data_IF_369153390315
#
_entry.id   IF_369153390315
#
_cell.length_a   1.000
_cell.length_b   1.000
_cell.length_c   1.000
_cell.angle_alpha   90.00
_cell.angle_beta   90.00
_cell.angle_gamma   90.00
#
_symmetry.space_group_name_H-M   'P 1'
#
loop_
_entity.id
_entity.type
_entity.pdbx_description
1 polymer ?
#
# COMPACT_ATOMS: atom_id res chain seq x y z
N UNK A 1 -62.92 35.54 -3.08
CA UNK A 1 -62.00 35.17 -3.98
C UNK A 1 -60.88 35.41 -3.49
N UNK A 2 -60.21 34.39 -3.06
CA UNK A 2 -58.28 34.28 -2.34
C UNK A 2 -57.88 33.81 -3.83
N UNK A 3 -56.57 34.41 -4.51
CA UNK A 3 -55.76 34.31 -5.03
C UNK A 3 -55.08 33.12 -4.56
N UNK A 4 -54.79 31.66 -4.59
CA UNK A 4 -53.60 30.79 -3.93
C UNK A 4 -52.48 30.99 -5.09
N UNK A 5 -51.15 31.79 -4.67
CA UNK A 5 -50.31 31.80 -5.75
C UNK A 5 -49.12 30.56 -5.14
N UNK A 6 -48.92 29.65 -5.92
CA UNK A 6 -48.75 28.55 -5.91
C UNK A 6 -47.12 29.29 -6.58
N UNK A 7 -45.83 29.50 -5.85
CA UNK A 7 -44.03 29.10 -5.95
C UNK A 7 -43.87 27.98 -6.05
N UNK A 8 -43.60 27.79 -7.06
CA UNK A 8 -42.81 26.16 -7.41
C UNK A 8 -41.29 26.53 -7.31
N UNK A 9 -40.86 26.56 -6.31
CA UNK A 9 -39.41 26.64 -5.91
C UNK A 9 -38.88 25.50 -6.21
N UNK A 10 -37.97 26.14 -8.02
CA UNK A 10 -37.51 24.75 -8.41
C UNK A 10 -36.16 25.34 -8.06
N UNK A 11 -35.97 24.24 -7.32
CA UNK A 11 -34.32 23.93 -6.69
C UNK A 11 -33.50 23.23 -7.73
N UNK A 12 -33.25 23.98 -8.40
CA UNK A 12 -32.25 23.33 -9.64
C UNK A 12 -30.97 23.09 -8.30
N UNK A 13 -30.99 21.55 -8.04
CA UNK A 13 -29.49 20.85 -7.47
C UNK A 13 -29.13 20.81 -8.41
N UNK A 14 -28.13 21.58 -8.66
CA UNK A 14 -26.97 21.27 -9.77
C UNK A 14 -25.94 20.42 -8.65
N UNK A 15 -26.23 19.93 -9.21
CA UNK A 15 -25.61 17.93 -8.51
C UNK A 15 -24.36 18.58 -9.22
N UNK A 16 -23.07 19.10 -8.41
CA UNK A 16 -21.73 18.94 -8.39
C UNK A 16 -21.53 17.31 -8.91
N UNK A 17 -21.67 16.88 -10.03
CA UNK A 17 -20.83 15.66 -10.09
C UNK A 17 -19.36 16.42 -9.10
N UNK A 18 -19.25 16.01 -8.18
CA UNK A 18 -17.48 15.76 -7.99
C UNK A 18 -16.70 14.49 -8.79
N UNK A 19 -16.11 15.34 -9.65
CA UNK A 19 -15.30 14.53 -10.64
C UNK A 19 -14.34 13.35 -9.87
N UNK A 20 -15.64 12.29 -10.39
CA UNK A 20 -14.98 10.77 -9.10
C UNK A 20 -13.57 10.44 -9.92
N UNK A 21 -12.77 11.17 -8.50
CA UNK A 21 -11.57 10.58 -8.85
C UNK A 21 -11.75 8.60 -9.22
N UNK A 22 -10.09 8.61 -10.19
CA UNK A 22 -10.66 7.73 -11.46
C UNK A 22 -9.88 6.69 -10.30
N UNK A 23 -10.21 5.47 -10.01
CA UNK A 23 -9.65 4.42 -9.63
C UNK A 23 -10.52 3.09 -10.71
N UNK A 24 -9.53 2.18 -11.29
CA UNK A 24 -9.75 0.94 -11.87
C UNK A 24 -11.00 0.05 -11.58
N UNK A 25 -12.09 -0.32 -12.78
CA UNK A 25 -13.31 -0.98 -11.79
C UNK A 25 -13.10 -2.34 -12.29
N UNK A 26 -11.64 -2.80 -13.30
CA UNK A 26 -11.61 -4.12 -14.14
C UNK A 26 -10.99 -5.20 -12.56
N UNK A 27 -10.76 -6.26 -12.70
CA UNK A 27 -9.80 -7.42 -11.78
C UNK A 27 -8.90 -6.74 -11.45
N UNK A 28 -8.47 -6.36 -10.23
CA UNK A 28 -7.17 -5.54 -9.59
C UNK A 28 -6.18 -6.61 -9.88
N UNK A 29 -5.79 -7.98 -9.99
CA UNK A 29 -4.92 -8.61 -10.08
C UNK A 29 -4.54 -9.30 -11.56
N UNK A 30 -5.35 -8.30 -12.83
CA UNK A 30 -5.01 -7.96 -13.65
C UNK A 30 -4.11 -6.43 -14.13
N UNK A 31 -3.66 -6.44 -15.31
CA UNK A 31 -2.91 -5.03 -15.22
C UNK A 31 -3.16 -4.00 -15.81
N UNK A 32 -3.42 -2.92 -14.72
CA UNK A 32 -4.10 -1.80 -14.73
C UNK A 32 -4.23 -1.38 -16.00
N UNK A 33 -5.49 -0.56 -17.20
CA UNK A 33 -5.26 0.37 -18.04
C UNK A 33 -4.92 1.22 -18.27
N UNK A 34 -4.05 1.90 -17.30
CA UNK A 34 -3.52 2.90 -17.67
C UNK A 34 -2.38 3.22 -18.04
N UNK A 35 -1.68 3.25 -19.37
CA UNK A 35 -0.30 4.06 -19.37
C UNK A 35 0.41 4.72 -18.28
N UNK A 36 1.46 4.11 -17.65
CA UNK A 36 2.16 5.37 -16.55
C UNK A 36 3.34 5.94 -17.23
N UNK A 37 3.92 6.72 -17.04
CA UNK A 37 4.92 7.52 -16.57
C UNK A 37 5.62 8.03 -15.19
N UNK A 38 6.99 7.98 -15.34
CA UNK A 38 7.67 7.97 -14.26
C UNK A 38 8.63 9.64 -14.20
N UNK A 39 8.44 10.07 -13.12
CA UNK A 39 9.39 11.31 -12.47
C UNK A 39 10.16 10.91 -11.70
N UNK A 40 11.30 11.74 -11.95
CA UNK A 40 12.58 11.24 -10.62
C UNK A 40 12.61 12.89 -9.90
N UNK A 41 12.43 12.91 -9.06
CA UNK A 41 12.33 13.95 -7.92
C UNK A 41 13.64 13.86 -6.87
N UNK A 42 14.75 14.78 -7.28
CA UNK A 42 15.69 15.15 -6.15
C UNK A 42 16.53 15.95 -6.53
N UNK A 43 17.12 16.48 -5.41
CA UNK A 43 17.59 17.64 -4.96
C UNK A 43 18.94 18.22 -5.98
N UNK A 44 19.22 17.21 -6.90
CA UNK A 44 20.69 17.15 -8.17
C UNK A 44 19.61 17.80 -9.36
N UNK A 45 18.19 17.30 -9.55
CA UNK A 45 17.85 17.45 -10.86
C UNK A 45 16.89 19.04 -10.41
N UNK A 46 15.91 19.12 -9.30
CA UNK A 46 14.91 19.95 -9.30
C UNK A 46 14.82 20.51 -7.66
N UNK A 47 15.93 20.69 -6.99
CA UNK A 47 16.22 21.32 -5.61
C UNK A 47 15.14 21.25 -4.08
N UNK A 48 14.06 19.79 -4.56
CA UNK A 48 13.65 18.87 -3.98
C UNK A 48 14.69 18.98 -2.75
N UNK A 49 14.03 18.73 -1.61
CA UNK A 49 15.02 18.01 -0.16
C UNK A 49 14.84 16.54 -0.09
N UNK A 50 13.93 15.77 -0.67
CA UNK A 50 13.86 14.43 -0.59
C UNK A 50 13.95 13.84 -2.10
N UNK A 51 14.35 12.93 -2.23
CA UNK A 51 14.58 11.71 -3.58
C UNK A 51 13.55 10.63 -3.49
N UNK A 52 13.06 10.93 -4.48
CA UNK A 52 11.49 10.53 -4.89
C UNK A 52 11.19 10.01 -5.92
N UNK A 53 10.36 9.06 -6.15
CA UNK A 53 10.44 8.64 -7.79
C UNK A 53 8.86 8.45 -7.58
N UNK A 54 8.34 9.16 -8.56
CA UNK A 54 6.87 9.32 -8.88
C UNK A 54 5.98 8.37 -10.28
N UNK A 55 5.49 7.69 -9.88
CA UNK A 55 4.61 6.76 -11.01
C UNK A 55 3.13 7.01 -11.29
N UNK A 56 2.78 7.45 -12.00
CA UNK A 56 1.43 8.23 -12.47
C UNK A 56 0.89 8.02 -13.70
N UNK A 57 -0.48 7.96 -14.09
CA UNK A 57 -1.30 7.76 -15.21
C UNK A 57 -0.83 8.99 -16.34
N UNK A 58 -0.35 8.62 -17.48
CA UNK A 58 0.20 9.38 -18.47
C UNK A 58 -1.19 9.87 -19.24
N UNK A 59 -2.59 10.49 -18.40
CA UNK A 59 -4.24 10.46 -18.55
C UNK A 59 -4.67 12.07 -17.63
N UNK A 60 -4.86 12.79 -18.61
CA UNK A 60 -5.55 13.69 -17.62
C UNK A 60 -6.85 12.90 -16.61
N UNK A 61 -6.68 13.83 -15.72
CA UNK A 61 -8.07 12.89 -14.39
C UNK A 61 -7.29 13.52 -13.35
N UNK A 62 -8.57 13.03 -12.08
CA UNK A 62 -7.90 13.25 -10.78
C UNK A 62 -7.73 11.70 -10.37
N UNK A 63 -6.09 11.76 -9.97
CA UNK A 63 -6.09 10.54 -8.97
C UNK A 63 -5.57 9.99 -7.49
N UNK A 64 -5.97 9.15 -7.04
CA UNK A 64 -5.27 9.44 -5.31
C UNK A 64 -4.35 9.36 -5.29
N UNK A 65 -3.74 9.69 -4.19
CA UNK A 65 -2.05 9.32 -3.93
C UNK A 65 -2.07 8.43 -3.03
N UNK A 66 -0.61 7.68 -3.39
CA UNK A 66 -0.16 6.40 -2.98
C UNK A 66 1.17 6.80 -2.44
N UNK A 67 1.78 6.76 -1.14
CA UNK A 67 2.58 6.54 -0.83
C UNK A 67 3.65 5.42 -0.53
N UNK A 68 4.91 5.32 -1.10
CA UNK A 68 5.39 4.11 -0.43
C UNK A 68 6.85 4.23 -0.06
N UNK A 69 6.85 3.75 0.84
CA UNK A 69 8.82 3.91 1.74
C UNK A 69 8.90 2.38 1.28
N UNK A 70 10.13 2.27 1.01
CA UNK A 70 10.89 0.93 0.49
C UNK A 70 11.45 0.12 2.09
N UNK A 71 12.01 -1.08 1.62
CA UNK A 71 12.49 -2.04 3.07
C UNK A 71 13.60 -1.26 3.98
N UNK A 72 13.62 -2.00 4.94
CA UNK A 72 14.72 -1.75 6.01
C UNK A 72 14.28 -0.03 6.28
N UNK A 73 13.29 0.29 6.22
CA UNK A 73 12.81 1.87 6.67
C UNK A 73 13.09 2.36 5.63
N UNK A 74 13.08 2.60 4.49
CA UNK A 74 13.57 3.31 3.66
C UNK A 74 14.83 3.34 3.25
N UNK A 75 15.79 2.16 3.39
CA UNK A 75 17.30 2.17 3.02
C UNK A 75 17.16 1.79 1.65
N UNK A 76 16.14 0.37 1.35
CA UNK A 76 16.07 0.10 -0.17
C UNK A 76 15.27 1.06 -0.72
N UNK A 77 15.70 1.60 -1.49
CA UNK A 77 15.27 2.52 -2.53
C UNK A 77 14.08 2.36 -3.65
N UNK A 78 13.51 3.25 -3.61
CA UNK A 78 11.60 2.80 -4.28
C UNK A 78 12.05 2.59 -5.83
N UNK A 79 13.01 2.89 -6.38
CA UNK A 79 13.56 2.47 -7.68
C UNK A 79 13.58 1.14 -7.63
N UNK A 80 13.83 0.06 -6.77
CA UNK A 80 13.93 -1.24 -6.68
C UNK A 80 12.53 -1.86 -6.89
N UNK A 81 11.53 -0.87 -6.31
CA UNK A 81 10.00 -1.10 -6.80
C UNK A 81 9.76 -1.08 -7.68
N UNK A 82 9.84 -0.55 -8.57
CA UNK A 82 8.95 0.11 -9.89
C UNK A 82 8.23 -0.95 -10.87
N UNK A 83 8.65 -2.19 -10.92
CA UNK A 83 7.72 -2.75 -10.95
C UNK A 83 6.28 -2.61 -11.15
N UNK A 84 6.19 -3.00 -9.44
CA UNK A 84 4.81 -3.22 -8.99
C UNK A 84 4.51 -1.67 -8.93
N UNK A 85 5.22 -0.75 -8.71
CA UNK A 85 4.62 0.55 -8.38
C UNK A 85 4.04 1.17 -9.01
N UNK A 86 4.61 0.74 -10.62
CA UNK A 86 3.97 1.28 -11.88
C UNK A 86 2.48 0.07 -11.96
N UNK A 87 2.52 -0.68 -11.70
CA UNK A 87 1.25 -1.54 -12.16
C UNK A 87 0.28 -1.05 -10.78
N UNK A 88 0.60 -0.77 -9.64
CA UNK A 88 -0.08 0.07 -8.78
C UNK A 88 -1.22 1.29 -9.79
N UNK A 89 -0.21 2.05 -10.06
CA UNK A 89 -0.19 3.18 -10.55
C UNK A 89 -1.18 3.09 -12.14
N UNK A 90 -1.03 2.36 -12.68
CA UNK A 90 -1.66 1.76 -13.93
C UNK A 90 -3.27 1.63 -13.44
N UNK A 91 -3.54 1.05 -12.26
CA UNK A 91 -4.84 1.18 -11.74
C UNK A 91 -5.42 2.30 -11.37
N UNK A 92 -4.94 3.30 -11.67
CA UNK A 92 -5.53 4.64 -11.55
C UNK A 92 -4.87 5.76 -10.06
N UNK A 93 -3.38 5.10 -9.80
CA UNK A 93 -3.05 5.86 -8.53
C UNK A 93 -1.74 6.80 -9.04
N UNK A 94 -1.64 7.59 -8.64
CA UNK A 94 -0.54 8.43 -8.28
C UNK A 94 0.51 7.87 -7.13
N UNK A 95 1.75 7.00 -7.53
CA UNK A 95 2.50 6.92 -6.47
C UNK A 95 3.80 7.31 -6.35
N UNK A 96 4.22 7.47 -5.26
CA UNK A 96 5.20 7.99 -4.62
C UNK A 96 6.20 7.39 -4.07
N UNK A 97 7.18 6.87 -4.43
CA UNK A 97 8.53 6.41 -3.65
C UNK A 97 9.33 7.47 -2.88
N UNK A 98 8.91 7.55 -1.83
CA UNK A 98 9.94 8.30 -0.93
C UNK A 98 10.86 7.85 -0.34
N UNK A 99 12.22 8.13 -0.97
CA UNK A 99 13.33 7.84 -0.30
C UNK A 99 13.73 8.96 0.97
N UNK A 100 13.08 9.05 1.85
CA UNK A 100 13.61 9.82 2.91
C UNK A 100 15.17 9.75 3.55
N UNK A 101 15.63 8.67 3.60
CA UNK A 101 16.73 7.94 3.83
C UNK A 101 18.29 8.58 2.31
N UNK A 102 17.14 8.79 1.26
CA UNK A 102 18.66 9.15 0.63
C UNK A 102 20.01 10.25 0.56
N UNK A 103 20.66 10.21 -0.15
CA UNK A 103 21.56 9.09 -0.61
C UNK A 103 22.01 8.07 0.88
N UNK A 104 21.22 6.84 0.55
CA UNK A 104 21.33 6.00 1.62
C UNK A 104 23.14 5.85 1.85
N UNK A 105 23.57 5.84 3.42
CA UNK A 105 24.76 5.50 3.36
C UNK A 105 25.89 6.94 3.30
N UNK A 106 25.24 8.15 3.60
CA UNK A 106 26.36 9.51 3.65
C UNK A 106 26.54 9.50 5.14
N UNK A 107 27.50 8.95 5.64
CA UNK A 107 28.81 9.29 6.63
C UNK A 107 28.76 8.57 7.67
N UNK A 108 29.28 7.07 6.80
CA UNK A 108 29.90 6.01 8.31
C UNK A 108 28.55 5.00 8.97
N UNK A 109 27.07 5.95 9.27
CA UNK A 109 26.19 5.20 10.07
C UNK A 109 26.52 3.70 10.27
N UNK A 110 26.50 2.90 11.00
CA UNK A 110 26.26 1.58 10.63
C UNK A 110 24.72 1.06 10.62
N UNK A 111 24.19 0.44 9.38
CA UNK A 111 23.41 0.23 8.79
C UNK A 111 22.80 -0.80 10.07
N UNK A 112 22.78 -1.63 10.85
CA UNK A 112 22.67 -2.17 12.10
C UNK A 112 22.33 -1.55 13.33
N UNK A 113 22.93 -0.45 13.62
CA UNK A 113 22.62 0.74 14.18
C UNK A 113 21.08 0.83 14.62
N UNK A 114 20.31 0.48 15.95
CA UNK A 114 19.16 0.05 15.91
C UNK A 114 18.48 0.25 15.35
N UNK A 115 17.76 -0.50 14.06
CA UNK A 115 16.01 -0.45 13.51
C UNK A 115 15.11 -0.62 14.92
N UNK A 116 15.86 -0.93 15.64
CA UNK A 116 15.19 -1.16 17.60
C UNK A 116 14.54 -0.15 18.16
N UNK A 117 14.54 0.90 17.72
CA UNK A 117 14.31 2.71 18.25
C UNK A 117 13.02 3.27 17.37
N UNK A 118 12.51 2.93 16.51
CA UNK A 118 12.26 3.62 15.55
C UNK A 118 10.67 4.07 16.16
N UNK A 119 11.00 5.75 16.12
CA UNK A 119 9.49 5.97 16.41
C UNK A 119 8.70 6.14 15.15
N UNK A 120 7.97 5.50 14.82
CA UNK A 120 6.78 5.30 13.75
C UNK A 120 5.70 6.30 14.16
N UNK A 121 5.13 6.92 15.28
CA UNK A 121 4.68 7.68 15.28
C UNK A 121 4.63 8.95 14.36
N UNK A 122 5.61 9.68 13.69
CA UNK A 122 5.34 10.98 12.99
C UNK A 122 4.61 10.05 11.46
N UNK A 123 5.18 9.11 11.26
CA UNK A 123 4.68 8.35 10.22
C UNK A 123 3.19 8.05 10.18
N UNK A 124 2.50 7.23 11.46
CA UNK A 124 1.08 6.89 11.50
C UNK A 124 0.14 8.11 11.69
N UNK A 125 0.83 9.00 12.04
CA UNK A 125 -0.06 10.46 12.38
C UNK A 125 -0.17 11.47 10.96
N UNK A 126 0.30 10.67 9.93
CA UNK A 126 0.18 11.81 8.41
C UNK A 126 -0.69 10.47 7.91
N UNK A 127 -1.12 9.34 8.10
CA UNK A 127 -1.87 8.49 7.31
C UNK A 127 -3.38 8.75 7.71
N UNK A 128 -3.87 9.08 6.86
CA UNK A 128 -5.56 9.73 6.77
C UNK A 128 -6.82 8.87 6.18
N UNK A 129 -6.19 8.12 5.44
CA UNK A 129 -7.33 7.50 5.27
C UNK A 129 -7.22 5.41 5.02
N UNK A 130 -6.02 5.20 4.87
CA UNK A 130 -5.67 3.44 4.74
C UNK A 130 -4.42 3.24 4.59
N UNK A 131 -3.74 2.33 4.54
CA UNK A 131 -2.37 1.70 5.17
C UNK A 131 -2.04 0.34 4.49
N UNK A 132 -1.19 -0.27 3.86
CA UNK A 132 -0.31 -1.75 3.47
C UNK A 132 0.46 -1.80 4.14
N UNK A 133 1.03 -2.78 4.97
CA UNK A 133 2.00 -3.09 5.37
C UNK A 133 2.54 -4.30 4.52
N UNK A 134 3.38 -4.34 3.82
CA UNK A 134 4.16 -5.30 2.92
C UNK A 134 5.55 -6.45 3.56
N UNK A 135 4.92 -7.04 4.56
CA UNK A 135 5.84 -7.81 5.12
C UNK A 135 6.52 -6.97 6.37
N UNK A 136 5.56 -6.14 7.42
CA UNK A 136 6.26 -5.31 8.20
C UNK A 136 7.02 -6.35 9.68
N UNK A 137 7.92 -5.62 10.12
CA UNK A 137 8.64 -6.27 11.13
C UNK A 137 9.38 -4.86 11.75
N UNK A 138 8.58 -5.26 13.01
CA UNK A 138 8.44 -4.39 14.50
C UNK A 138 9.09 -4.96 15.83
N UNK A 139 9.77 -4.41 16.31
CA UNK A 139 10.30 -5.27 17.65
C UNK A 139 9.77 -4.31 18.51
N UNK A 140 8.83 -3.09 18.50
CA UNK A 140 8.42 -2.01 19.02
C UNK A 140 6.98 -2.29 19.30
N UNK A 141 6.58 -2.75 17.98
CA UNK A 141 4.80 -3.19 17.71
C UNK A 141 4.00 -3.73 18.81
N UNK A 142 4.25 -3.58 19.55
CA UNK A 142 3.82 -3.97 21.24
C UNK A 142 2.39 -3.32 21.85
N UNK A 143 1.98 -2.27 21.38
CA UNK A 143 0.73 -1.24 21.84
C UNK A 143 -0.01 -1.22 20.61
N UNK A 144 -1.78 -0.53 21.13
CA UNK A 144 -2.44 -0.74 20.13
C UNK A 144 -1.75 0.95 19.76
N UNK A 145 -2.07 1.11 18.26
CA UNK A 145 -2.30 2.05 17.34
C UNK A 145 -3.31 3.31 17.29
N UNK A 146 -3.45 4.28 18.12
CA UNK A 146 -4.03 5.06 18.27
C UNK A 146 -4.42 5.73 16.59
N UNK A 147 -5.88 6.40 16.87
CA UNK A 147 -6.22 6.34 15.52
C UNK A 147 -6.40 5.32 13.97
N UNK A 148 -6.04 4.18 13.89
CA UNK A 148 -6.26 3.05 13.03
C UNK A 148 -7.27 3.50 11.83
N UNK A 149 -6.28 3.92 10.88
CA UNK A 149 -7.24 3.34 9.57
C UNK A 149 -6.96 1.88 8.94
N UNK A 150 -8.19 1.77 8.19
CA UNK A 150 -8.13 0.51 7.54
C UNK A 150 -6.91 0.16 7.19
N UNK A 151 -5.92 -1.01 7.33
CA UNK A 151 -5.13 -1.87 7.35
C UNK A 151 -4.99 -3.18 6.74
N UNK A 152 -4.25 -2.88 5.73
CA UNK A 152 -3.98 -5.16 5.35
C UNK A 152 -2.32 -5.18 5.61
N UNK A 153 -2.30 -5.83 6.22
CA UNK A 153 -1.21 -6.80 6.26
C UNK A 153 -0.84 -8.16 5.61
N UNK A 154 0.22 -7.67 5.48
CA UNK A 154 0.83 -8.96 4.15
C UNK A 154 1.83 -9.58 4.91
N UNK A 155 2.09 -11.01 4.07
CA UNK A 155 3.57 -11.72 4.90
C UNK A 155 3.54 -12.65 3.89
N UNK A 156 4.62 -13.34 3.47
CA UNK A 156 5.64 -14.39 2.76
C UNK A 156 6.06 -15.28 3.72
N UNK A 157 5.42 -16.46 2.78
CA UNK A 157 5.97 -18.07 3.74
C UNK A 157 7.77 -17.97 3.84
N UNK A 158 8.41 -17.92 2.61
CA UNK A 158 9.79 -18.16 2.85
C UNK A 158 10.37 -16.99 3.20
N UNK A 159 9.39 -15.49 3.58
CA UNK A 159 10.47 -14.50 4.74
C UNK A 159 10.44 -15.05 6.34
N UNK A 160 10.30 -16.41 6.57
CA UNK A 160 10.42 -16.91 7.80
C UNK A 160 11.55 -18.19 7.86
N UNK A 161 11.67 -18.21 6.92
CA UNK A 161 12.52 -19.39 6.15
C UNK A 161 14.04 -19.23 6.06
N UNK A 162 14.99 -20.75 6.51
CA UNK A 162 16.12 -20.00 5.65
C UNK A 162 16.80 -19.67 6.82
N UNK A 163 18.28 -19.58 7.02
CA UNK A 163 19.41 -19.06 7.84
C UNK A 163 19.29 -18.21 8.08
N UNK A 164 19.01 -16.60 7.53
CA UNK A 164 18.84 -15.64 7.77
C UNK A 164 17.48 -15.08 7.50
N UNK A 165 16.82 -15.05 8.48
CA UNK A 165 14.83 -14.85 8.10
C UNK A 165 14.80 -13.40 8.18
N UNK A 166 14.10 -12.52 7.41
CA UNK A 166 13.54 -11.55 7.25
C UNK A 166 12.72 -11.04 8.06
N UNK A 167 11.64 -11.92 7.95
CA UNK A 167 10.33 -11.61 9.27
C UNK A 167 11.02 -12.44 10.27
N UNK A 168 10.59 -12.39 11.47
CA UNK A 168 11.09 -12.87 12.62
C UNK A 168 9.44 -13.38 13.11
N UNK A 169 8.81 -14.40 13.59
CA UNK A 169 7.21 -14.76 13.71
C UNK A 169 7.33 -14.26 15.17
N UNK A 170 6.10 -13.48 14.84
CA UNK A 170 5.48 -12.90 16.41
C UNK A 170 5.65 -11.18 16.87
N UNK A 171 7.17 -10.91 15.44
CA UNK A 171 7.03 -9.65 15.37
C UNK A 171 7.16 -8.75 14.23
N UNK A 172 6.03 -9.97 12.94
CA UNK A 172 5.86 -9.78 11.80
C UNK A 172 4.42 -8.73 11.38
N UNK A 173 3.95 -9.19 10.13
CA UNK A 173 2.58 -8.51 9.63
C UNK A 173 1.25 -9.85 10.93
N UNK A 174 1.34 -10.30 11.50
CA UNK A 174 0.58 -11.00 12.28
C UNK A 174 0.74 -10.08 13.36
N UNK A 175 1.87 -10.01 14.46
CA UNK A 175 1.76 -8.95 15.55
C UNK A 175 0.80 -7.30 15.37
N UNK A 176 1.12 -6.65 13.60
CA UNK A 176 0.70 -5.96 13.34
C UNK A 176 -0.98 -6.34 13.17
N UNK A 177 -1.06 -7.00 12.83
CA UNK A 177 -2.65 -7.84 12.88
C UNK A 177 -3.44 -7.65 14.46
N UNK A 178 -2.90 -8.19 15.00
CA UNK A 178 -2.96 -8.57 16.32
C UNK A 178 -3.28 -7.19 17.29
N UNK A 179 -2.59 -5.50 17.27
CA UNK A 179 -2.73 -4.50 18.18
C UNK A 179 -3.09 -3.50 17.12
N UNK A 180 -3.67 -3.41 15.67
CA UNK A 180 -4.56 -2.83 14.97
C UNK A 180 -5.90 -3.02 14.94
N UNK A 181 -6.65 -1.97 15.03
CA UNK A 181 -8.05 -1.72 15.25
C UNK A 181 -8.55 -1.99 14.44
N UNK A 182 -9.97 -2.84 13.39
CA UNK A 182 -10.82 -3.13 12.71
C UNK A 182 -11.20 -1.57 12.22
N UNK A 183 -11.50 -1.46 10.91
CA UNK A 183 -11.50 -2.31 9.57
C UNK A 183 -9.77 -3.25 9.25
N UNK A 184 -9.51 -4.52 9.39
CA UNK A 184 -8.15 -4.71 9.44
C UNK A 184 -8.15 -6.19 8.41
N UNK A 185 -7.39 -6.24 7.79
CA UNK A 185 -7.44 -7.70 6.98
C UNK A 185 -5.68 -8.22 6.96
N UNK A 186 -5.38 -9.70 7.32
CA UNK A 186 -4.13 -10.36 6.95
C UNK A 186 -4.36 -11.64 6.15
N UNK A 187 -2.92 -11.04 5.08
CA UNK A 187 -2.84 -12.41 3.99
C UNK A 187 -1.64 -12.94 4.40
N UNK A 188 -1.47 -14.63 4.42
CA UNK A 188 -0.28 -15.12 3.95
C UNK A 188 -0.10 -16.04 2.85
N UNK A 189 1.17 -15.56 2.21
CA UNK A 189 1.08 -16.45 0.78
C UNK A 189 1.87 -17.28 0.98
N UNK A 190 2.02 -18.54 0.39
CA UNK A 190 2.48 -19.82 0.11
C UNK A 190 3.92 -19.51 -1.09
N UNK A 191 5.03 -20.17 -0.71
CA UNK A 191 5.92 -20.31 -2.00
C UNK A 191 6.77 -19.20 -2.83
N UNK A 192 6.21 -17.58 -1.84
CA UNK A 192 7.10 -16.64 -2.28
C UNK A 192 7.64 -15.96 -0.73
N UNK A 193 8.56 -14.98 -1.52
CA UNK A 193 9.76 -14.89 0.07
C UNK A 193 9.88 -13.07 -0.58
N UNK A 194 10.73 -12.68 0.61
CA UNK A 194 10.59 -10.80 1.01
C UNK A 194 10.81 -10.52 -0.32
N UNK A 195 11.73 -10.95 -0.82
CA UNK A 195 12.39 -10.06 -2.37
C UNK A 195 12.00 -10.55 -3.08
N UNK A 196 10.73 -10.89 -3.17
CA UNK A 196 10.34 -11.42 -4.62
C UNK A 196 9.09 -10.47 -5.26
N UNK A 197 8.80 -8.98 -4.08
CA UNK A 197 8.59 -7.73 -4.47
C UNK A 197 9.65 -6.83 -4.90
N UNK A 198 10.60 -7.14 -5.35
CA UNK A 198 12.11 -6.37 -6.02
C UNK A 198 12.11 -6.59 -7.49
N UNK A 199 12.22 -5.49 -8.23
CA UNK A 199 12.36 -5.66 -9.79
C UNK A 199 13.27 -6.90 -10.04
N UNK A 200 12.54 -7.11 -11.14
CA UNK A 200 14.07 -8.62 -11.27
C UNK A 200 15.31 -8.64 -11.32
N UNK A 201 15.91 -7.23 -12.16
CA UNK A 201 17.35 -7.08 -12.15
C UNK A 201 17.75 -6.99 -9.98
N UNK A 202 16.84 -6.61 -9.18
CA UNK A 202 17.22 -6.53 -7.88
C UNK A 202 17.35 -7.78 -6.66
N UNK A 203 16.52 -8.74 -7.19
CA UNK A 203 16.06 -10.10 -6.84
C UNK A 203 17.02 -10.85 -6.51
N UNK A 204 18.51 -10.66 -7.37
CA UNK A 204 19.57 -11.19 -7.56
C UNK A 204 20.33 -10.76 -5.48
N UNK A 205 20.03 -9.62 -5.54
CA UNK A 205 20.58 -8.89 -3.90
C UNK A 205 20.66 -9.52 -2.55
N UNK A 206 19.12 -9.88 -2.58
CA UNK A 206 18.74 -10.91 -1.65
C UNK A 206 19.02 -12.41 -1.60
N UNK A 207 20.30 -12.64 -2.21
CA UNK A 207 20.90 -14.12 -2.05
C UNK A 207 21.63 -13.77 -0.95
N UNK A 208 21.53 -14.92 -0.32
CA UNK A 208 22.30 -14.82 1.52
C UNK A 208 21.34 -13.91 2.60
N UNK A 209 20.47 -12.86 2.24
CA UNK A 209 19.62 -12.20 3.04
C UNK A 209 18.29 -12.65 3.90
N UNK A 210 17.96 -12.83 2.88
CA UNK A 210 16.15 -14.15 2.48
C UNK A 210 16.12 -15.11 1.76
N UNK A 211 15.44 -16.11 2.34
CA UNK A 211 15.06 -16.89 1.51
C UNK A 211 14.03 -16.21 0.69
N UNK A 212 13.94 -16.49 -1.03
CA UNK A 212 13.62 -16.19 -2.02
C UNK A 212 12.46 -17.03 -2.63
N UNK A 213 11.68 -17.18 -3.79
CA UNK A 213 11.05 -18.49 -4.67
C UNK A 213 12.37 -18.31 -5.87
N UNK A 214 11.51 -18.92 -6.65
CA UNK A 214 11.79 -18.90 -7.78
C UNK A 214 11.75 -17.72 -9.12
N UNK A 215 12.98 -17.36 -9.70
CA UNK A 215 12.98 -15.42 -10.21
C UNK A 215 11.74 -15.85 -11.65
N UNK A 216 11.55 -17.67 -12.31
CA UNK A 216 10.28 -17.31 -13.03
C UNK A 216 8.77 -17.05 -12.58
N UNK A 217 8.67 -17.11 -11.12
CA UNK A 217 7.47 -16.69 -10.23
C UNK A 217 7.31 -15.30 -10.26
N UNK A 218 8.41 -14.38 -10.35
CA UNK A 218 8.16 -12.70 -9.80
C UNK A 218 7.41 -12.39 -10.41
N UNK A 219 6.77 -12.54 -12.19
CA UNK A 219 5.51 -11.75 -12.49
C UNK A 219 4.27 -12.29 -12.00
N UNK A 220 4.52 -13.41 -11.60
CA UNK A 220 3.17 -14.14 -10.67
C UNK A 220 2.93 -13.23 -9.27
N UNK A 221 4.38 -13.39 -8.65
CA UNK A 221 3.75 -12.48 -7.48
C UNK A 221 3.48 -10.96 -7.63
N UNK A 222 4.00 -10.28 -8.58
CA UNK A 222 4.33 -9.09 -8.78
C UNK A 222 2.75 -8.40 -8.94
N UNK A 223 1.64 -9.91 -10.16
CA UNK A 223 0.77 -9.18 -10.11
C UNK A 223 -0.16 -9.40 -9.14
N UNK A 224 0.04 -10.19 -8.34
CA UNK A 224 -0.65 -10.81 -7.43
C UNK A 224 -0.61 -9.61 -6.16
N UNK A 225 0.67 -8.78 -5.46
CA UNK A 225 0.76 -8.03 -4.45
C UNK A 225 0.60 -6.64 -4.97
N UNK A 226 0.54 -6.17 -6.39
CA UNK A 226 0.17 -5.04 -6.73
C UNK A 226 -1.43 -5.20 -6.92
N UNK A 227 -2.26 -6.49 -6.88
CA UNK A 227 -3.49 -6.47 -7.21
C UNK A 227 -3.99 -6.51 -5.59
N UNK A 228 -3.49 -6.76 -4.82
CA UNK A 228 -4.23 -6.98 -3.19
C UNK A 228 -3.69 -5.56 -2.78
N UNK A 229 -2.67 -5.07 -2.86
CA UNK A 229 -2.60 -3.09 -2.72
C UNK A 229 -3.75 -2.52 -3.37
N UNK A 230 -4.09 -2.77 -4.50
CA UNK A 230 -5.02 -1.70 -5.46
C UNK A 230 -5.77 -2.21 -4.93
N UNK A 231 -6.40 -3.12 -4.91
CA UNK A 231 -8.02 -4.16 -4.24
C UNK A 231 -8.24 -3.43 -3.33
N UNK A 232 -7.51 -3.35 -1.87
CA UNK A 232 -7.50 -2.48 -0.60
C UNK A 232 -7.85 -1.19 -0.89
N UNK A 233 -6.57 -0.50 -1.47
CA UNK A 233 -6.74 1.06 -1.11
C UNK A 233 -8.30 1.55 -2.34
N UNK A 234 -8.12 0.89 -3.19
CA UNK A 234 -9.95 1.14 -3.93
C UNK A 234 -10.68 1.04 -3.21
N UNK A 235 -10.88 0.12 -2.47
CA UNK A 235 -12.14 -0.60 -1.85
C UNK A 235 -12.05 0.78 -0.09
N UNK A 236 -11.33 0.88 0.50
CA UNK A 236 -11.31 2.22 1.61
C UNK A 236 -11.51 3.34 1.01
N UNK A 237 -11.12 3.57 -0.22
CA UNK A 237 -10.93 5.02 -0.69
C UNK A 237 -12.72 5.16 -0.86
N UNK A 238 -12.81 4.60 -2.21
CA UNK A 238 -14.65 4.47 -2.38
C UNK A 238 -15.24 3.51 -1.31
N UNK A 239 -15.39 3.10 -0.63
CA UNK A 239 -15.96 1.98 0.00
C UNK A 239 -16.67 0.86 -1.16
N UNK A 240 -15.49 0.57 -2.21
CA UNK A 240 -16.31 -0.27 -3.11
C UNK A 240 -15.99 -1.62 -3.00
N UNK A 241 -17.35 -2.25 -2.54
CA UNK A 241 -17.39 -3.97 -1.91
C UNK A 241 -17.15 -4.78 -3.08
N UNK A 242 -17.40 -4.76 -4.44
CA UNK A 242 -17.09 -5.25 -5.36
C UNK A 242 -15.06 -5.75 -5.50
N UNK A 243 -14.72 -4.56 -5.16
CA UNK A 243 -13.11 -4.43 -5.00
C UNK A 243 -12.56 -5.26 -3.71
N UNK A 244 -13.23 -5.21 -2.69
CA UNK A 244 -13.20 -5.59 -1.40
C UNK A 244 -12.63 -7.07 -1.61
N UNK A 245 -13.89 -7.71 -2.22
CA UNK A 245 -14.22 -9.12 -2.66
C UNK A 245 -12.90 -10.02 -2.99
N UNK A 246 -11.85 -9.22 -3.83
CA UNK A 246 -10.90 -9.89 -4.49
C UNK A 246 -9.84 -9.88 -3.72
N UNK A 247 -10.08 -9.48 -1.63
CA UNK A 247 -9.37 -9.86 -0.64
C UNK A 247 -10.47 -10.99 0.27
N UNK A 248 -11.40 -10.62 0.39
CA UNK A 248 -11.95 -11.31 1.11
C UNK A 248 -12.59 -12.62 0.62
N UNK A 249 -12.63 -12.51 -0.73
CA UNK A 249 -13.01 -14.22 -1.53
C UNK A 249 -12.09 -15.05 -1.98
N UNK A 250 -11.71 -16.08 -1.36
CA UNK A 250 -9.89 -16.69 -1.33
C UNK A 250 -10.20 -17.36 -2.87
N UNK A 251 -11.73 -17.80 -3.44
CA UNK A 251 -11.26 -18.49 -4.29
C UNK A 251 -11.01 -17.09 -5.94
N UNK A 252 -10.82 -16.06 -5.12
CA UNK A 252 -10.44 -14.92 -6.15
C UNK A 252 -9.17 -14.54 -6.23
N UNK A 253 -8.78 -14.65 -5.28
CA UNK A 253 -6.87 -14.35 -5.12
C UNK A 253 -6.39 -15.82 -5.60
N UNK A 254 -5.27 -14.89 -6.96
CA UNK A 254 -4.32 -15.99 -7.90
C UNK A 254 -3.34 -16.51 -7.22
N UNK A 255 -3.11 -16.88 -6.11
CA UNK A 255 -1.84 -17.60 -5.11
C UNK A 255 -2.49 -18.11 -4.09
N UNK A 256 -2.15 -19.37 -3.66
CA UNK A 256 -2.21 -19.82 -2.71
C UNK A 256 -1.97 -19.60 -1.26
N UNK A 257 -3.00 -19.41 -0.35
CA UNK A 257 -2.65 -18.89 0.90
C UNK A 257 -2.81 -19.80 2.30
N UNK A 258 -1.80 -19.26 2.85
CA UNK A 258 -1.59 -20.08 4.14
C UNK A 258 -2.15 -19.46 5.54
N UNK A 259 -2.75 -18.12 5.32
CA UNK A 259 -3.60 -17.50 6.25
C UNK A 259 -4.13 -16.29 5.50
N UNK A 260 -5.86 -16.45 6.10
CA UNK A 260 -6.59 -15.21 5.59
C UNK A 260 -7.54 -14.71 7.06
N UNK A 261 -7.52 -13.45 7.23
CA UNK A 261 -8.31 -13.07 8.45
C UNK A 261 -8.72 -11.59 7.75
N UNK A 262 -10.09 -11.87 8.26
CA UNK A 262 -11.05 -10.72 7.41
C UNK A 262 -11.67 -10.36 9.09
N UNK A 263 -11.41 -8.58 9.47
CA UNK A 263 -12.19 -8.10 10.13
C UNK A 263 -12.48 -6.62 9.47
N UNK A 264 -13.59 -6.90 8.69
CA UNK A 264 -13.98 -5.44 7.94
C UNK A 264 -15.45 -5.09 8.32
N UNK A 265 -16.25 -5.83 9.15
CA UNK A 265 -17.62 -5.08 9.89
C UNK A 265 -17.46 -4.70 10.78
N UNK A 266 -16.51 -3.09 10.64
CA UNK A 266 -16.81 -2.76 12.17
C UNK A 266 -17.85 -1.26 11.96
N UNK A 267 -18.08 -0.66 13.05
CA UNK A 267 -18.90 0.97 13.29
C UNK A 267 -17.18 0.96 12.93
N UNK A 268 -17.00 2.27 12.20
CA UNK A 268 -16.13 3.33 12.42
C UNK A 268 -16.48 4.04 13.17
N UNK A 269 -16.42 4.68 14.32
CA UNK A 269 -16.75 5.66 15.13
C UNK A 269 -16.33 7.00 14.08
N UNK A 270 -16.93 7.32 13.21
CA UNK A 270 -16.81 8.53 12.30
C UNK A 270 -16.60 9.88 13.43
N UNK A 271 -15.24 10.44 12.72
CA UNK A 271 -14.84 11.90 13.24
C UNK A 271 -15.61 12.59 12.38
N UNK A 272 -16.68 13.02 13.27
CA UNK A 272 -17.74 13.98 12.75
C UNK A 272 -17.10 15.32 12.23
N UNK A 273 -15.93 15.45 11.86
CA UNK A 273 -15.47 16.44 11.89
C UNK A 273 -14.34 16.59 10.62
N UNK A 274 -14.18 15.92 9.59
CA UNK A 274 -13.63 15.92 8.49
C UNK A 274 -14.27 15.78 7.33
N UNK A 275 -15.22 16.53 7.11
CA UNK A 275 -16.41 16.65 6.16
C UNK A 275 -15.23 17.70 4.88
N UNK A 276 -15.36 17.15 3.89
CA UNK A 276 -14.99 17.96 2.89
C UNK A 276 -15.98 19.13 2.04
#
# INVERSE_FOLDING_TARGET
>A
MKFLTFIASLVCVLGYEVLSIYVDWGNPYDMGRLPVNDLTITETIDKSPLHTTAHYPNQSGEYPVVFFIGGMNGYVLSEMYTDVLRMVAAHGFIVFGVDYKYPALTDGENIFKPILKQDLKPYFNEIDFSTVFIEPVSFDAFENVPNPVPALMYGTELSEKGLTKCCLPGTDFRQFYKIWKCPRLALEVADFGHCDILNREFWGVCTHICTKSNETRIDEYHKFIQGAMSSFVISTLQMRQDAITYLSDTTKIPVKLLEHQTDLNCTLEKKSDQLF
#
